data_IF_538716834280
#
_entry.id   IF_538716834280
#
_cell.length_a   1.000
_cell.length_b   1.000
_cell.length_c   1.000
_cell.angle_alpha   90.00
_cell.angle_beta   90.00
_cell.angle_gamma   90.00
#
_symmetry.space_group_name_H-M   'P 1'
#
loop_
_entity.id
_entity.type
_entity.pdbx_description
1 polymer ?
#
# COMPACT_ATOMS: atom_id res chain seq x y z
N UNK A 1 52.84 -31.76 -15.53
CA UNK A 1 52.06 -30.93 -14.95
C UNK A 1 51.16 -30.92 -15.92
N UNK A 2 50.22 -31.65 -15.41
CA UNK A 2 48.47 -32.03 -15.91
C UNK A 2 47.75 -31.84 -14.19
N UNK A 3 47.19 -30.58 -14.43
CA UNK A 3 45.85 -30.23 -13.38
C UNK A 3 44.47 -31.17 -13.33
N UNK A 4 44.04 -31.50 -13.07
CA UNK A 4 42.59 -32.38 -13.18
C UNK A 4 41.85 -31.68 -12.16
N UNK A 5 40.74 -30.91 -12.82
CA UNK A 5 39.77 -29.98 -12.52
C UNK A 5 38.72 -31.00 -11.96
N UNK A 6 38.12 -31.16 -10.90
CA UNK A 6 37.16 -31.81 -10.55
C UNK A 6 35.79 -31.50 -10.90
N UNK A 7 35.25 -31.88 -11.23
CA UNK A 7 33.44 -31.80 -11.23
C UNK A 7 32.46 -30.71 -11.02
N UNK A 8 32.19 -29.72 -12.07
CA UNK A 8 31.35 -28.84 -11.36
C UNK A 8 29.83 -29.61 -12.36
N UNK A 9 28.78 -30.15 -12.11
CA UNK A 9 27.53 -30.38 -11.91
C UNK A 9 26.90 -29.77 -11.34
N UNK A 10 25.92 -29.04 -12.13
CA UNK A 10 25.27 -27.51 -11.78
C UNK A 10 24.68 -26.76 -10.29
N UNK A 11 24.92 -25.49 -10.92
CA UNK A 11 24.10 -24.65 -9.77
C UNK A 11 22.98 -24.45 -10.91
N UNK A 12 22.35 -25.42 -10.43
CA UNK A 12 21.08 -25.14 -11.15
C UNK A 12 20.08 -24.37 -10.04
N UNK A 13 19.69 -23.46 -10.35
CA UNK A 13 19.38 -21.97 -9.68
C UNK A 13 17.70 -22.58 -9.42
N UNK A 14 17.56 -23.25 -7.98
CA UNK A 14 16.25 -23.23 -7.64
C UNK A 14 15.27 -22.70 -7.10
N UNK A 15 14.80 -21.82 -8.60
CA UNK A 15 13.63 -20.61 -8.37
C UNK A 15 12.53 -21.63 -8.30
N UNK A 16 12.18 -22.82 -7.99
CA UNK A 16 11.31 -23.96 -7.89
C UNK A 16 10.11 -23.58 -7.01
N UNK A 17 10.74 -22.66 -5.78
CA UNK A 17 9.84 -22.42 -4.65
C UNK A 17 9.31 -21.23 -4.48
N UNK A 18 9.68 -20.46 -4.90
CA UNK A 18 9.17 -18.85 -4.93
C UNK A 18 7.94 -18.52 -5.77
N UNK A 19 7.00 -18.79 -5.08
CA UNK A 19 5.70 -18.06 -5.96
C UNK A 19 6.02 -16.31 -5.82
N UNK A 20 5.92 -15.75 -7.16
CA UNK A 20 6.33 -14.40 -7.52
C UNK A 20 4.70 -14.08 -7.02
N UNK A 21 4.57 -13.08 -6.14
CA UNK A 21 3.69 -12.59 -5.77
C UNK A 21 4.17 -11.20 -7.31
N UNK A 22 2.94 -10.93 -7.85
CA UNK A 22 3.54 -9.80 -8.21
C UNK A 22 2.03 -8.85 -8.26
N UNK A 23 2.38 -7.34 -7.86
CA UNK A 23 1.60 -6.14 -7.93
C UNK A 23 1.62 -5.50 -9.04
N UNK A 24 0.44 -5.13 -9.31
CA UNK A 24 0.75 -4.10 -10.37
C UNK A 24 -0.07 -2.64 -9.67
N UNK A 25 0.37 -1.24 -9.92
CA UNK A 25 -0.19 -0.08 -9.46
C UNK A 25 -1.17 0.23 -10.91
N UNK A 26 -2.39 0.70 -10.43
CA UNK A 26 -3.40 1.62 -11.66
C UNK A 26 -3.93 2.90 -11.12
N UNK A 27 -3.52 3.33 -11.76
CA UNK A 27 -4.04 5.19 -11.41
C UNK A 27 -5.86 5.69 -11.63
N UNK A 28 -6.09 4.37 -13.20
CA UNK A 28 -7.54 5.03 -13.86
C UNK A 28 -8.10 3.39 -13.60
N UNK A 29 -9.25 3.77 -13.63
CA UNK A 29 -9.92 2.31 -13.31
C UNK A 29 -10.07 2.18 -14.80
N UNK A 30 -9.82 2.23 -15.79
CA UNK A 30 -9.59 1.64 -17.67
C UNK A 30 -8.58 1.52 -17.51
N UNK A 31 -7.55 1.43 -16.60
CA UNK A 31 -6.17 0.55 -16.87
C UNK A 31 -6.14 -0.77 -16.36
N UNK A 32 -7.78 -1.00 -15.08
CA UNK A 32 -7.37 -2.46 -14.45
C UNK A 32 -7.68 -3.18 -15.76
N UNK A 33 -7.42 -4.68 -15.84
CA UNK A 33 -7.34 -5.55 -16.61
C UNK A 33 -9.07 -6.21 -16.28
N UNK A 34 -9.48 -6.74 -17.35
CA UNK A 34 -10.85 -7.31 -17.17
C UNK A 34 -10.49 -8.71 -16.86
N UNK A 35 -10.66 -8.87 -15.86
CA UNK A 35 -10.63 -10.46 -14.85
C UNK A 35 -11.87 -9.87 -13.60
N UNK A 36 -11.96 -11.28 -13.08
CA UNK A 36 -12.60 -11.29 -11.82
C UNK A 36 -11.72 -11.08 -10.73
N UNK A 37 -12.09 -10.61 -9.68
CA UNK A 37 -11.52 -10.51 -8.46
C UNK A 37 -12.28 -11.41 -7.35
N UNK A 38 -11.42 -12.29 -6.81
CA UNK A 38 -12.23 -12.66 -5.51
C UNK A 38 -12.23 -11.89 -4.06
N UNK A 39 -11.04 -10.76 -3.88
CA UNK A 39 -11.37 -9.74 -2.80
C UNK A 39 -11.44 -8.39 -3.51
N UNK A 40 -12.20 -7.56 -2.57
CA UNK A 40 -12.12 -6.45 -3.00
C UNK A 40 -12.02 -5.55 -1.60
N UNK A 41 -10.48 -4.90 -1.49
CA UNK A 41 -10.14 -4.07 -0.07
C UNK A 41 -10.17 -2.74 -0.40
N UNK A 42 -11.43 -2.14 -0.10
CA UNK A 42 -11.59 -0.74 0.45
C UNK A 42 -11.27 0.10 1.08
N UNK A 43 -10.18 0.87 0.43
CA UNK A 43 -9.49 1.87 1.25
C UNK A 43 -7.93 0.88 1.81
N UNK A 44 -6.63 1.14 1.33
CA UNK A 44 -5.04 1.08 1.43
C UNK A 44 -4.72 2.20 2.85
N UNK A 45 -5.78 1.84 3.68
CA UNK A 45 -5.01 2.43 5.07
C UNK A 45 -4.09 0.98 5.90
N UNK A 46 -4.07 1.50 7.04
CA UNK A 46 -3.01 0.29 7.66
C UNK A 46 -3.74 -0.99 7.91
N UNK A 47 -4.83 -1.30 8.01
CA UNK A 47 -5.55 -2.37 8.03
C UNK A 47 -5.41 -3.22 6.92
N UNK A 48 -5.91 -2.16 5.73
CA UNK A 48 -6.23 -2.75 4.51
C UNK A 48 -5.14 -3.01 3.68
N UNK A 49 -4.55 -2.49 3.94
CA UNK A 49 -2.85 -2.52 3.19
C UNK A 49 -2.15 -4.30 3.98
N UNK A 50 -2.78 -4.29 5.36
CA UNK A 50 -1.69 -5.66 5.65
C UNK A 50 -2.99 -7.20 5.34
N UNK A 51 -4.33 -6.65 5.01
CA UNK A 51 -5.25 -7.60 4.37
C UNK A 51 -5.02 -7.84 3.46
N UNK A 52 -4.34 -7.10 2.06
CA UNK A 52 -4.67 -6.96 1.02
C UNK A 52 -3.05 -7.57 0.60
N UNK A 53 -1.95 -7.83 1.37
CA UNK A 53 -0.74 -8.62 1.64
C UNK A 53 -1.19 -10.13 2.58
N UNK A 54 -2.10 -10.34 3.13
CA UNK A 54 -2.12 -11.28 3.75
C UNK A 54 -2.99 -12.39 2.91
N UNK A 55 -3.85 -11.82 1.93
CA UNK A 55 -4.63 -12.47 1.33
C UNK A 55 -3.98 -13.13 -0.18
N UNK A 56 -3.01 -12.14 -0.53
CA UNK A 56 -1.98 -12.23 -1.98
C UNK A 56 -1.24 -13.29 -1.68
N UNK A 57 -0.65 -13.85 -0.45
CA UNK A 57 0.07 -14.47 0.14
C UNK A 57 -0.26 -15.93 -0.87
N UNK A 58 -1.27 -15.99 -0.94
CA UNK A 58 -2.49 -17.41 -1.36
C UNK A 58 -2.43 -17.27 -2.70
N UNK A 59 -1.66 -17.56 -3.55
CA UNK A 59 -1.21 -17.28 -5.37
C UNK A 59 -3.01 -17.37 -6.07
N UNK A 60 -3.93 -18.00 -5.51
CA UNK A 60 -5.14 -18.66 -6.11
C UNK A 60 -6.25 -17.39 -6.12
N UNK A 61 -6.00 -16.16 -5.03
CA UNK A 61 -6.40 -14.91 -4.97
C UNK A 61 -6.20 -14.10 -5.60
N UNK A 62 -7.19 -13.67 -6.84
CA UNK A 62 -6.56 -12.25 -7.13
C UNK A 62 -7.37 -10.93 -5.92
N UNK A 63 -6.49 -9.96 -5.76
CA UNK A 63 -6.85 -9.18 -4.90
C UNK A 63 -6.89 -7.97 -5.37
N UNK A 64 -7.87 -7.20 -5.40
CA UNK A 64 -7.81 -5.56 -5.29
C UNK A 64 -7.63 -4.64 -4.38
N UNK A 65 -6.47 -3.98 -4.43
CA UNK A 65 -6.72 -2.64 -3.11
C UNK A 65 -7.17 -1.49 -3.81
N UNK A 66 -8.15 -0.74 -3.58
CA UNK A 66 -8.39 0.36 -3.56
C UNK A 66 -7.96 1.57 -3.03
N UNK A 67 -7.78 2.51 -2.69
CA UNK A 67 -7.38 3.51 -2.30
C UNK A 67 -7.49 5.20 -2.77
N UNK A 68 -8.18 5.56 -2.19
CA UNK A 68 -8.48 6.95 -2.62
C UNK A 68 -7.69 8.18 -2.54
N UNK A 69 -6.92 8.04 -1.82
CA UNK A 69 -5.63 9.04 -1.68
C UNK A 69 -4.37 8.68 -2.89
N UNK A 70 -3.70 9.84 -3.08
CA UNK A 70 -2.44 9.69 -3.68
C UNK A 70 -1.31 8.49 -3.18
N UNK A 71 -0.30 7.75 -3.82
CA UNK A 71 0.75 7.64 -3.64
C UNK A 71 1.73 8.42 -2.56
N UNK A 72 2.72 7.86 -1.53
CA UNK A 72 3.24 8.19 -0.45
C UNK A 72 4.56 8.42 -1.11
N UNK A 73 5.17 8.08 -2.54
CA UNK A 73 6.24 7.93 -2.87
C UNK A 73 6.84 8.89 -3.56
N UNK A 74 8.39 9.74 -2.78
CA UNK A 74 9.03 11.12 -3.23
C UNK A 74 8.08 12.15 -2.20
N UNK A 75 7.56 11.84 -1.32
CA UNK A 75 6.36 13.23 -0.67
C UNK A 75 7.10 12.84 0.65
N UNK A 76 8.42 14.07 0.52
CA UNK A 76 9.25 13.96 1.64
C UNK A 76 8.71 14.49 3.33
N UNK A 77 7.51 14.72 3.13
CA UNK A 77 6.68 15.43 4.10
C UNK A 77 6.14 14.27 4.89
N UNK A 78 5.66 13.13 3.93
CA UNK A 78 5.69 11.55 5.19
C UNK A 78 6.66 11.08 5.01
N UNK A 79 7.72 10.67 4.61
CA UNK A 79 9.30 10.31 4.44
C UNK A 79 9.86 10.93 5.70
N UNK A 80 9.82 12.16 5.90
CA UNK A 80 10.42 12.87 7.48
C UNK A 80 9.39 12.83 8.36
N UNK A 81 9.54 12.42 9.48
CA UNK A 81 8.33 12.28 10.78
C UNK A 81 8.61 13.72 10.71
N UNK A 82 9.64 14.80 11.40
CA UNK A 82 9.26 15.85 11.91
C UNK A 82 8.15 16.58 10.67
N UNK A 83 7.91 16.32 9.76
CA UNK A 83 7.20 17.18 8.60
C UNK A 83 5.56 16.32 8.95
N UNK A 84 5.30 15.94 9.50
CA UNK A 84 3.95 15.38 9.51
C UNK A 84 3.27 16.37 9.59
N UNK A 85 2.90 17.33 10.84
CA UNK A 85 2.31 18.35 10.60
C UNK A 85 1.88 18.86 9.59
N UNK A 86 2.51 19.24 8.26
CA UNK A 86 2.62 19.83 7.09
C UNK A 86 1.42 19.25 6.11
N UNK A 87 1.26 17.57 6.73
CA UNK A 87 0.02 17.18 5.56
C UNK A 87 -1.22 17.65 6.12
N UNK A 88 -0.99 17.97 6.78
CA UNK A 88 -2.60 18.89 7.36
C UNK A 88 -2.98 19.64 6.77
N UNK A 89 -4.60 19.04 5.88
CA UNK A 89 -4.91 20.28 5.24
C UNK A 89 -4.66 19.86 3.61
N UNK A 90 -3.63 19.02 3.27
CA UNK A 90 -2.64 18.74 2.34
C UNK A 90 -3.72 17.60 1.38
N UNK A 91 -3.22 17.72 -0.18
CA UNK A 91 -4.12 16.36 -0.81
C UNK A 91 -3.97 15.16 -0.03
N UNK A 92 -3.02 14.76 0.96
CA UNK A 92 -2.76 13.88 1.90
C UNK A 92 -3.89 13.41 2.84
N UNK A 93 -4.70 14.43 2.89
CA UNK A 93 -5.35 14.75 4.69
C UNK A 93 -7.04 14.70 4.03
N UNK A 94 -7.91 13.53 4.20
CA UNK A 94 -9.21 14.01 4.38
C UNK A 94 -10.13 15.36 4.63
N UNK A 95 -9.40 16.12 5.20
CA UNK A 95 -9.69 17.21 5.78
C UNK A 95 -11.43 17.51 6.06
N UNK A 96 -10.96 16.15 7.61
CA UNK A 96 -12.16 16.10 8.53
C UNK A 96 -12.41 17.21 9.23
N UNK A 97 -13.83 18.08 9.96
CA UNK A 97 -13.70 18.70 10.74
C UNK A 97 -14.83 18.07 11.50
N UNK A 98 -14.83 18.74 12.71
CA UNK A 98 -15.63 17.90 13.70
C UNK A 98 -17.02 18.67 13.97
N UNK A 99 -18.32 17.58 14.34
CA UNK A 99 -19.68 18.71 14.78
C UNK A 99 -18.84 19.51 15.60
N UNK A 100 -19.51 20.32 16.02
CA UNK A 100 -20.00 21.25 17.59
C UNK A 100 -19.60 20.22 18.32
N UNK A 101 -18.70 21.02 19.34
CA UNK A 101 -18.73 19.90 20.70
C UNK A 101 -18.92 20.37 21.41
N UNK A 102 -20.48 19.54 22.49
CA UNK A 102 -20.83 20.48 23.60
C UNK A 102 -19.92 20.50 24.85
N UNK A 103 -18.79 19.30 24.88
CA UNK A 103 -17.77 19.98 26.30
C UNK A 103 -16.91 21.02 25.24
N UNK A 104 -16.53 21.58 24.48
CA UNK A 104 -15.57 22.43 24.05
C UNK A 104 -16.60 24.16 23.98
N UNK A 105 -17.49 24.70 24.37
CA UNK A 105 -18.67 25.68 23.67
C UNK A 105 -18.85 25.59 22.42
N UNK A 106 -18.86 24.63 22.17
CA UNK A 106 -19.46 24.69 20.56
C UNK A 106 -18.64 24.43 19.23
N UNK A 107 -17.30 24.45 19.28
CA UNK A 107 -16.37 24.42 18.90
C UNK A 107 -16.48 23.38 17.96
N UNK A 108 -16.04 23.66 16.55
CA UNK A 108 -15.09 22.53 15.60
C UNK A 108 -14.01 22.15 15.71
N UNK A 109 -13.57 21.32 15.12
CA UNK A 109 -12.26 21.18 15.38
C UNK A 109 -12.11 20.43 13.94
N UNK A 110 -10.25 20.65 13.58
CA UNK A 110 -9.86 19.92 12.57
C UNK A 110 -9.66 17.99 12.94
N UNK A 111 -9.59 17.17 12.12
CA UNK A 111 -10.22 16.24 12.23
C UNK A 111 -9.08 15.45 10.99
N UNK A 112 -7.65 15.51 11.53
CA UNK A 112 -6.68 15.18 10.09
C UNK A 112 -6.89 13.53 10.20
N UNK A 113 -7.29 13.07 9.37
CA UNK A 113 -6.89 12.21 8.53
C UNK A 113 -6.24 11.60 7.27
N UNK A 114 -4.97 10.66 7.71
CA UNK A 114 -4.60 10.38 6.21
C UNK A 114 -5.66 9.58 4.94
N UNK A 115 -5.32 10.69 4.10
CA UNK A 115 -6.03 9.96 2.50
C UNK A 115 -4.21 10.02 1.41
N UNK A 116 -3.85 8.59 1.96
CA UNK A 116 -3.03 7.77 1.22
C UNK A 116 -2.57 6.67 1.62
N UNK A 117 -1.91 5.98 0.59
CA UNK A 117 -1.39 4.38 0.70
C UNK A 117 -0.90 4.51 2.00
N UNK A 118 -1.05 3.73 2.81
CA UNK A 118 -0.66 3.25 4.15
C UNK A 118 -1.85 4.12 5.22
N UNK A 119 -2.29 5.00 5.05
CA UNK A 119 -3.21 5.66 5.60
C UNK A 119 -2.93 6.55 6.77
N UNK A 120 -3.66 6.70 7.65
CA UNK A 120 -3.71 7.35 9.16
C UNK A 120 -4.01 8.80 9.41
#
# INVERSE_FOLDING_TARGET
>A
MHFKLPSLLPVAVVVAGSRLCYAALYQQLSDLPDIEFDFIVAGGGTAGAVLANRLSEVSRFQVLLIEAGPLDRGVLNIEVPYFALRLMGSPYDWNYTTVPQPGLNGRTLPYPRGRVLGGK
#
